data_IF_145651550445
#
_entry.id   IF_145651550445
#
_cell.length_a   1.000
_cell.length_b   1.000
_cell.length_c   1.000
_cell.angle_alpha   90.00
_cell.angle_beta   90.00
_cell.angle_gamma   90.00
#
_symmetry.space_group_name_H-M   'P 1'
#
loop_
_entity.id
_entity.type
_entity.pdbx_description
1 polymer ?
#
# COMPACT_ATOMS: atom_id res chain seq x y z
N UNK A 1 13.24 13.14 -19.40
CA UNK A 1 11.12 13.05 -19.28
C UNK A 1 10.44 14.27 -18.39
N UNK A 2 9.78 14.47 -18.95
CA UNK A 2 9.15 15.72 -18.98
C UNK A 2 8.66 15.96 -17.80
N UNK A 3 8.91 16.87 -17.16
CA UNK A 3 7.96 17.56 -15.40
C UNK A 3 6.29 17.12 -15.70
N UNK A 4 5.91 17.18 -16.87
CA UNK A 4 4.47 17.13 -16.55
C UNK A 4 4.76 14.99 -16.42
N UNK A 5 5.23 14.62 -17.17
CA UNK A 5 5.45 13.09 -16.82
C UNK A 5 5.52 12.49 -15.97
N UNK A 6 6.50 13.47 -15.14
CA UNK A 6 7.29 12.86 -14.04
C UNK A 6 6.03 12.79 -12.80
N UNK A 7 5.70 14.24 -12.75
CA UNK A 7 4.37 14.26 -11.45
C UNK A 7 2.94 13.31 -11.67
N UNK A 8 2.99 13.08 -13.13
CA UNK A 8 1.55 12.34 -13.50
C UNK A 8 2.21 10.80 -13.23
N UNK A 9 3.06 10.62 -13.10
CA UNK A 9 3.17 8.61 -12.85
C UNK A 9 3.73 8.93 -11.44
N UNK A 10 4.22 9.90 -10.74
CA UNK A 10 4.38 10.20 -9.21
C UNK A 10 2.94 9.84 -8.69
N UNK A 11 1.77 10.50 -9.40
CA UNK A 11 0.77 10.30 -8.78
C UNK A 11 -0.13 8.87 -8.67
N UNK A 12 -0.06 8.55 -10.49
CA UNK A 12 -0.15 6.93 -10.56
C UNK A 12 0.11 6.05 -9.27
N UNK A 13 1.68 5.87 -9.30
CA UNK A 13 2.43 4.96 -8.70
C UNK A 13 2.09 5.33 -7.12
N UNK A 14 1.49 6.32 -6.48
CA UNK A 14 1.10 6.49 -4.98
C UNK A 14 -0.08 6.04 -4.97
N UNK A 15 -0.86 6.24 -5.93
CA UNK A 15 -2.21 5.13 -6.00
C UNK A 15 -2.33 3.97 -5.38
N UNK A 16 -1.26 3.04 -6.05
CA UNK A 16 -1.35 2.40 -6.02
C UNK A 16 -0.32 1.93 -4.15
N UNK A 17 -0.02 2.32 -4.03
CA UNK A 17 0.22 2.38 -2.61
C UNK A 17 -0.80 1.57 -1.60
N UNK A 18 -2.22 1.88 -1.34
CA UNK A 18 -3.27 1.60 -1.26
C UNK A 18 -3.57 0.24 -1.59
N UNK A 19 -3.13 -0.01 -2.77
CA UNK A 19 -3.52 -1.87 -3.30
C UNK A 19 -2.35 -2.41 -2.56
N UNK A 20 -1.20 -1.86 -2.35
CA UNK A 20 0.12 -2.78 -2.07
C UNK A 20 -0.24 -2.85 -0.07
N UNK A 21 -0.66 -1.94 0.35
CA UNK A 21 -0.84 -2.40 1.63
C UNK A 21 -2.14 -3.41 2.01
N UNK A 22 -3.25 -2.56 1.18
CA UNK A 22 -4.71 -4.15 1.53
C UNK A 22 -3.35 -5.70 1.12
N UNK A 23 -3.29 -5.86 -0.23
CA UNK A 23 -2.71 -7.12 -0.48
C UNK A 23 -2.04 -7.74 0.31
N UNK A 24 -1.26 -6.72 0.88
CA UNK A 24 0.13 -7.29 1.53
C UNK A 24 -0.33 -7.87 3.49
N UNK A 25 -1.35 -6.88 3.89
CA UNK A 25 -2.00 -7.31 4.74
C UNK A 25 -3.19 -8.67 4.43
N UNK A 26 -3.79 -8.81 3.63
CA UNK A 26 -4.32 -10.27 3.54
C UNK A 26 -3.00 -11.22 3.38
N UNK A 27 -1.93 -11.04 2.23
CA UNK A 27 -1.26 -12.05 2.14
C UNK A 27 -0.97 -13.01 3.93
N UNK A 28 -0.50 -11.41 4.47
CA UNK A 28 0.24 -11.70 5.70
C UNK A 28 -0.69 -12.52 6.69
N UNK A 29 -1.80 -12.22 6.75
CA UNK A 29 -3.31 -13.22 7.31
C UNK A 29 -3.30 -14.44 7.18
N UNK A 30 -2.98 -14.34 5.79
CA UNK A 30 -3.10 -16.55 5.00
C UNK A 30 -1.60 -16.84 5.69
N UNK A 31 -0.26 -16.08 5.49
CA UNK A 31 0.33 -16.57 6.06
C UNK A 31 0.72 -16.76 7.30
N UNK A 32 0.19 -15.97 8.45
CA UNK A 32 -0.30 -16.46 9.95
C UNK A 32 -0.82 -18.13 10.01
N UNK A 33 -1.20 -18.60 9.28
CA UNK A 33 -2.11 -19.70 9.32
C UNK A 33 -1.06 -21.13 8.48
N UNK A 34 -0.36 -20.67 7.60
CA UNK A 34 0.37 -21.67 6.74
C UNK A 34 1.68 -21.57 6.19
N UNK A 35 2.50 -20.53 7.12
CA UNK A 35 3.81 -19.94 6.52
C UNK A 35 4.67 -21.04 7.57
N UNK A 36 5.81 -21.93 7.58
CA UNK A 36 6.66 -22.00 8.28
C UNK A 36 7.57 -21.22 8.89
N UNK A 37 7.61 -20.01 8.55
CA UNK A 37 8.48 -19.27 8.71
C UNK A 37 8.18 -18.37 10.42
N UNK A 38 9.34 -18.91 11.10
CA UNK A 38 9.37 -17.47 11.82
C UNK A 38 9.25 -16.16 12.01
N UNK A 39 8.11 -15.68 11.61
CA UNK A 39 7.87 -14.34 11.76
C UNK A 39 6.32 -13.96 12.62
N UNK A 40 6.25 -12.56 12.42
CA UNK A 40 5.10 -12.22 13.24
C UNK A 40 3.84 -11.60 12.03
N UNK A 41 3.43 -12.62 11.84
CA UNK A 41 2.39 -12.36 10.40
C UNK A 41 1.22 -11.06 10.71
N UNK A 42 0.97 -12.21 11.89
CA UNK A 42 -0.28 -10.89 12.46
C UNK A 42 0.00 -9.64 12.83
N UNK A 43 1.02 -9.15 13.39
CA UNK A 43 1.63 -7.83 13.34
C UNK A 43 1.80 -7.14 12.74
N UNK A 44 2.69 -7.66 11.53
CA UNK A 44 2.90 -7.25 10.19
C UNK A 44 1.31 -7.13 9.72
N UNK A 45 0.38 -7.90 9.65
CA UNK A 45 -1.33 -7.23 8.80
C UNK A 45 -1.64 -5.94 9.55
N UNK A 46 -1.67 -6.33 10.95
CA UNK A 46 -1.86 -4.69 11.32
C UNK A 46 -1.48 -3.67 10.87
N UNK A 47 -0.19 -3.81 10.67
CA UNK A 47 0.66 -3.27 10.59
C UNK A 47 0.15 -2.76 8.63
N UNK A 48 0.30 -3.08 8.33
CA UNK A 48 -0.29 -2.78 6.97
C UNK A 48 -1.33 -2.21 6.51
N UNK A 49 -2.76 -2.82 7.17
CA UNK A 49 -4.15 -2.03 7.68
C UNK A 49 -3.77 -0.99 7.97
N UNK A 50 -3.24 -0.89 9.39
CA UNK A 50 -3.13 0.81 9.60
C UNK A 50 -2.24 1.87 8.65
N UNK A 51 -1.22 1.20 8.28
CA UNK A 51 -1.11 2.20 7.33
C UNK A 51 -1.39 2.40 5.84
N UNK A 52 -2.32 1.60 5.60
CA UNK A 52 -3.69 1.52 4.66
C UNK A 52 -4.12 3.01 4.92
N UNK A 53 -5.09 2.44 5.80
CA UNK A 53 -6.30 3.95 6.56
C UNK A 53 -5.69 5.05 6.91
N UNK A 54 -4.42 5.34 6.95
CA UNK A 54 -3.61 6.50 7.18
C UNK A 54 -3.09 7.18 6.25
N UNK A 55 -3.12 6.25 4.78
CA UNK A 55 -2.59 7.37 3.49
C UNK A 55 -3.72 6.84 2.87
N UNK A 56 -4.37 6.24 3.07
CA UNK A 56 -5.92 6.96 2.34
C UNK A 56 -6.58 8.22 2.02
N UNK A 57 -6.55 9.08 2.89
CA UNK A 57 -6.98 10.54 2.41
C UNK A 57 -5.59 11.27 1.76
N UNK A 58 -4.65 11.18 2.27
CA UNK A 58 -3.58 11.81 1.67
C UNK A 58 -3.76 11.20 -0.15
N UNK A 59 -3.39 9.93 -0.74
CA UNK A 59 -3.42 9.79 -1.54
C UNK A 59 -5.32 10.01 -2.67
N UNK A 60 -5.90 9.54 -1.83
CA UNK A 60 -7.27 10.08 -2.65
C UNK A 60 -7.56 11.33 -2.80
N UNK A 61 -7.30 12.37 -2.21
CA UNK A 61 -6.44 13.70 -2.33
C UNK A 61 -5.70 14.10 -3.52
N UNK A 62 -4.57 13.54 -4.15
CA UNK A 62 -4.22 13.52 -5.18
C UNK A 62 -4.39 13.48 -6.35
N UNK A 63 -4.79 14.27 -7.25
CA UNK A 63 -5.08 14.78 -8.44
C UNK A 63 -4.07 14.31 -9.63
N UNK A 64 -4.22 14.18 -11.14
CA UNK A 64 -2.81 13.71 -11.86
C UNK A 64 -2.93 15.27 -12.73
N UNK A 65 -1.93 15.83 -12.60
CA UNK A 65 -1.85 17.32 -13.38
C UNK A 65 -2.75 17.01 -14.74
N UNK A 66 -3.02 18.18 -14.84
CA UNK A 66 -3.40 18.89 -16.19
C UNK A 66 -2.18 18.93 -17.80
#
# INVERSE_FOLDING_TARGET
MSQHKLETLYVQVNKFTLASHFFWGFWALIQAKYSSIDFDFLGYAVLRFDQYFKTKPAVEAMKIPE
#
